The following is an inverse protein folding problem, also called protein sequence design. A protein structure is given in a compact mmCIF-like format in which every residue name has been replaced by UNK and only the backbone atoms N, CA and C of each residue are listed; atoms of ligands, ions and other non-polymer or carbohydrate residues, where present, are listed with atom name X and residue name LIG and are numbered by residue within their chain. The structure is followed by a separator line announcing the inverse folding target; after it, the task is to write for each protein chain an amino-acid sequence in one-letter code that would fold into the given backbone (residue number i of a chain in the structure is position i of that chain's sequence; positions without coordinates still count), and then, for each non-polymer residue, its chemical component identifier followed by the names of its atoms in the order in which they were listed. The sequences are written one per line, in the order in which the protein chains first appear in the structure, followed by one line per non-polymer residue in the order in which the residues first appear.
data_IF_026202629819
#
_entry.id   IF_026202629819
#
_cell.length_a   1.000
_cell.length_b   1.000
_cell.length_c   1.000
_cell.angle_alpha   90.00
_cell.angle_beta   90.00
_cell.angle_gamma   90.00
#
_symmetry.space_group_name_H-M   'P 1'
#
loop_
_entity.id
_entity.type
_entity.pdbx_description
1 polymer ?
#
# COMPACT_ATOMS: atom_id res chain seq x y z
N UNK A 1 6.07 27.44 -2.71
CA UNK A 1 4.83 27.35 -1.92
C UNK A 1 5.00 26.66 -0.65
N UNK A 2 3.76 26.97 0.50
CA UNK A 2 3.89 26.77 1.95
C UNK A 2 2.49 25.91 1.77
N UNK A 3 2.64 24.21 2.12
CA UNK A 3 1.47 24.09 2.37
C UNK A 3 1.24 23.13 3.71
N UNK A 4 0.22 23.02 4.10
CA UNK A 4 -0.30 22.25 5.39
C UNK A 4 -0.99 21.29 5.94
N UNK A 5 -1.04 20.34 5.63
CA UNK A 5 -1.90 19.12 5.89
C UNK A 5 -2.29 18.90 7.37
N UNK A 6 -3.38 19.06 8.39
CA UNK A 6 -3.63 18.95 9.84
C UNK A 6 -3.50 17.08 10.25
N UNK A 7 -3.52 16.20 8.94
CA UNK A 7 -3.65 15.23 9.68
C UNK A 7 -5.30 14.63 9.70
N UNK A 8 -6.09 15.19 10.36
CA UNK A 8 -7.46 14.92 11.00
C UNK A 8 -8.19 16.25 10.73
N UNK A 9 -9.38 15.81 10.48
CA UNK A 9 -10.46 17.11 10.53
C UNK A 9 -10.63 17.37 12.99
N UNK A 10 -10.35 16.67 13.01
CA UNK A 10 -9.96 16.56 14.82
C UNK A 10 -8.95 17.60 14.44
N UNK A 11 -7.94 17.44 14.36
CA UNK A 11 -6.54 18.59 14.69
C UNK A 11 -7.09 19.43 13.94
N UNK A 12 -7.59 19.93 12.66
CA UNK A 12 -7.87 21.09 12.03
C UNK A 12 -8.52 21.69 12.55
N UNK A 13 -9.56 20.98 12.96
CA UNK A 13 -10.32 22.14 14.03
C UNK A 13 -10.08 22.85 15.15
N UNK A 14 -8.99 22.05 15.61
CA UNK A 14 -8.68 22.16 17.15
C UNK A 14 -7.56 23.52 17.04
N UNK A 15 -6.76 23.39 15.64
CA UNK A 15 -5.97 24.26 15.55
C UNK A 15 -6.68 26.05 14.95
N UNK A 16 -7.95 25.64 14.55
CA UNK A 16 -8.96 26.65 14.32
C UNK A 16 -9.53 27.65 15.20
N UNK A 17 -10.02 26.54 16.32
CA UNK A 17 -10.41 27.06 17.16
C UNK A 17 -9.44 28.04 18.33
N UNK A 18 -8.24 27.39 18.38
CA UNK A 18 -7.16 27.78 19.07
C UNK A 18 -6.51 29.19 17.94
N UNK A 19 -7.13 29.41 17.04
CA UNK A 19 -6.32 30.36 16.23
C UNK A 19 -5.09 30.50 16.05
N UNK A 20 -4.50 29.22 15.66
CA UNK A 20 -3.14 28.67 15.58
C UNK A 20 -3.28 28.73 13.83
N UNK A 21 -4.61 28.56 12.95
CA UNK A 21 -4.43 28.22 11.59
C UNK A 21 -4.31 29.99 10.46
N UNK A 22 -4.76 30.73 11.37
CA UNK A 22 -4.63 32.24 10.69
C UNK A 22 -3.34 32.85 10.59
N UNK A 23 -2.67 32.79 11.37
CA UNK A 23 -0.92 33.12 11.10
C UNK A 23 -0.09 32.13 10.08
N UNK A 24 -0.43 30.95 9.98
CA UNK A 24 0.29 30.21 9.18
C UNK A 24 -0.43 30.42 7.64
N UNK A 25 -2.01 30.73 7.54
CA UNK A 25 -2.50 31.29 6.46
C UNK A 25 -1.54 32.65 5.85
N UNK A 26 -1.79 33.35 7.06
CA UNK A 26 -1.03 35.31 6.63
C UNK A 26 0.32 34.80 6.22
N UNK A 27 1.04 33.76 6.33
CA UNK A 27 2.35 33.74 5.93
C UNK A 27 2.40 33.11 4.49
N UNK A 28 0.84 32.77 3.47
CA UNK A 28 1.13 32.27 2.73
C UNK A 28 1.15 31.04 2.39
N UNK A 29 0.87 30.21 3.75
CA UNK A 29 0.09 28.72 3.67
C UNK A 29 -0.91 28.26 3.50
N UNK A 30 -1.19 27.25 2.56
CA UNK A 30 -2.38 26.93 1.87
C UNK A 30 -2.86 25.58 2.88
N UNK A 31 -4.00 25.23 3.07
CA UNK A 31 -4.13 24.62 3.89
C UNK A 31 -5.21 23.22 2.97
N UNK A 32 -4.48 21.99 2.71
CA UNK A 32 -5.15 20.87 2.09
C UNK A 32 -6.32 20.28 2.87
N UNK A 33 -6.74 19.25 1.80
CA UNK A 33 -7.33 17.98 2.21
C UNK A 33 -6.35 17.29 3.14
N UNK A 34 -7.25 16.33 4.54
CA UNK A 34 -6.82 15.55 5.43
C UNK A 34 -6.74 14.38 4.60
N UNK A 35 -5.55 14.29 3.83
CA UNK A 35 -5.21 13.13 2.18
C UNK A 35 -3.36 13.21 2.30
N UNK A 36 -3.27 12.12 1.69
CA UNK A 36 -1.66 11.60 1.88
C UNK A 36 -1.02 12.49 0.39
N UNK A 37 -1.60 13.22 -0.46
CA UNK A 37 -1.29 13.83 -1.38
C UNK A 37 0.30 14.29 -1.76
N UNK A 38 0.84 15.05 -1.47
CA UNK A 38 2.36 15.27 -1.75
C UNK A 38 3.07 14.42 -0.48
N UNK A 39 2.73 13.87 0.07
CA UNK A 39 3.69 12.51 1.15
C UNK A 39 3.48 11.49 0.14
N UNK A 40 3.06 11.31 -0.47
CA UNK A 40 2.66 9.99 -1.41
C UNK A 40 2.94 9.99 -2.91
N UNK A 41 3.63 11.84 -3.72
CA UNK A 41 3.93 11.74 -4.63
C UNK A 41 2.64 12.05 -5.61
N UNK A 42 1.73 12.68 -4.83
CA UNK A 42 0.88 13.09 -5.50
C UNK A 42 0.51 14.58 -5.36
N UNK A 43 1.85 15.08 -6.01
CA UNK A 43 1.84 16.71 -6.11
C UNK A 43 2.32 17.04 -7.39
N UNK A 44 1.41 17.86 -8.63
CA UNK A 44 1.38 18.60 -9.30
C UNK A 44 2.03 19.91 -9.25
N UNK A 45 3.61 19.93 -9.32
CA UNK A 45 4.04 21.13 -8.91
C UNK A 45 3.91 22.36 -10.16
N UNK A 46 2.89 22.84 -9.94
CA UNK A 46 2.87 24.52 -11.08
C UNK A 46 3.67 24.75 -10.82
N UNK A 47 4.06 25.79 -9.71
CA UNK A 47 5.07 26.19 -9.40
C UNK A 47 7.15 26.05 -10.44
N UNK A 48 6.83 24.81 -10.62
CA UNK A 48 8.42 24.48 -11.73
C UNK A 48 7.90 23.87 -13.09
N UNK A 49 6.45 24.85 -13.89
CA UNK A 49 6.31 24.60 -14.57
C UNK A 49 7.58 25.10 -15.83
N UNK A 50 8.56 24.27 -17.08
CA UNK A 50 9.18 25.32 -17.50
C UNK A 50 10.82 25.05 -16.69
N UNK A 51 10.61 24.04 -16.02
CA UNK A 51 11.90 24.16 -15.01
C UNK A 51 12.18 22.91 -14.72
N UNK A 52 11.59 22.07 -15.67
CA UNK A 52 11.87 20.24 -14.75
C UNK A 52 12.97 19.33 -15.18
N UNK A 53 13.23 18.96 -14.27
CA UNK A 53 14.37 18.23 -14.21
C UNK A 53 15.44 19.05 -13.23
N UNK A 54 15.24 20.61 -12.86
CA UNK A 54 16.62 21.23 -11.89
C UNK A 54 16.27 21.14 -11.22
N UNK A 55 17.33 21.03 -10.38
CA UNK A 55 17.71 20.88 -9.07
C UNK A 55 16.83 21.62 -7.88
N UNK A 56 16.49 21.74 -6.68
CA UNK A 56 15.22 22.49 -6.48
C UNK A 56 15.45 21.65 -4.85
N UNK A 57 14.89 22.26 -3.52
CA UNK A 57 14.98 21.61 -2.77
C UNK A 57 13.36 21.44 -1.93
N UNK A 58 12.67 20.55 -1.44
CA UNK A 58 11.53 20.56 -0.56
C UNK A 58 11.81 19.96 0.82
N UNK A 59 11.50 20.78 1.67
CA UNK A 59 11.36 20.97 3.22
C UNK A 59 10.18 20.45 3.81
N UNK A 60 9.93 19.14 4.73
CA UNK A 60 9.09 18.92 4.70
C UNK A 60 8.43 18.31 6.40
N UNK A 61 7.74 18.40 7.29
CA UNK A 61 7.62 16.90 8.24
C UNK A 61 6.86 15.97 8.20
N UNK A 62 6.73 15.30 6.88
CA UNK A 62 6.26 13.72 6.28
C UNK A 62 7.67 12.96 6.89
N UNK A 63 7.18 11.80 6.43
CA UNK A 63 8.08 10.59 7.19
C UNK A 63 8.75 9.98 6.42
N UNK A 64 9.14 10.17 4.96
CA UNK A 64 9.79 9.90 3.82
C UNK A 64 10.57 10.90 2.77
N UNK A 65 12.02 10.67 2.49
CA UNK A 65 12.46 11.64 1.76
C UNK A 65 13.21 10.98 0.26
N UNK A 66 13.39 9.90 0.02
CA UNK A 66 13.47 9.19 -0.93
C UNK A 66 13.51 10.15 -2.39
N UNK A 67 14.13 9.81 -3.21
CA UNK A 67 14.19 10.25 -4.72
C UNK A 67 12.73 10.54 -5.25
N UNK A 68 12.57 11.25 -6.17
CA UNK A 68 10.14 11.14 -6.67
C UNK A 68 9.33 11.55 -5.38
N UNK A 69 9.91 11.00 -3.91
CA UNK A 69 8.87 10.60 -3.22
C UNK A 69 7.05 11.85 -3.13
N UNK A 70 8.05 13.24 -3.33
CA UNK A 70 7.13 14.09 -3.32
C UNK A 70 6.52 14.61 -4.56
N UNK A 71 6.76 14.74 -5.37
CA UNK A 71 6.60 15.22 -6.66
C UNK A 71 7.15 14.39 -8.12
N UNK A 72 7.45 13.45 -7.78
CA UNK A 72 8.15 12.69 -8.83
C UNK A 72 9.11 12.48 -9.81
N UNK A 73 9.92 14.06 -9.42
CA UNK A 73 11.43 14.68 -9.98
C UNK A 73 12.20 14.01 -9.13
N UNK A 74 13.33 13.60 -9.87
CA UNK A 74 14.80 13.40 -8.82
C UNK A 74 15.14 14.03 -8.76
N UNK A 75 15.28 15.19 -9.64
CA UNK A 75 16.04 16.10 -9.08
C UNK A 75 15.54 17.58 -8.30
N UNK A 76 14.43 16.67 -7.51
CA UNK A 76 13.44 17.71 -6.38
C UNK A 76 14.21 16.88 -4.96
N UNK A 77 15.28 17.44 -4.20
CA UNK A 77 15.96 16.96 -3.12
C UNK A 77 15.07 17.18 -1.83
N UNK A 78 14.76 16.24 -1.27
CA UNK A 78 13.95 16.34 0.14
C UNK A 78 14.45 15.89 1.36
N UNK A 79 13.95 16.70 2.09
CA UNK A 79 14.18 16.73 3.68
C UNK A 79 13.75 16.59 4.51
N UNK A 80 13.81 15.87 5.35
CA UNK A 80 12.44 16.00 6.87
C UNK A 80 13.03 16.28 7.86
N UNK A 81 12.20 16.96 8.49
CA UNK A 81 12.51 17.80 9.77
C UNK A 81 11.54 17.98 10.60
N UNK A 82 11.06 18.74 11.84
CA UNK A 82 10.32 18.90 12.36
C UNK A 82 9.49 19.96 11.97
N UNK A 83 7.98 19.95 12.39
CA UNK A 83 6.93 21.28 11.95
C UNK A 83 7.60 22.15 12.55
N UNK A 84 7.76 22.71 13.43
CA UNK A 84 8.64 24.18 13.56
C UNK A 84 10.01 24.71 11.94
N UNK A 85 10.30 23.97 12.79
CA UNK A 85 11.96 23.84 11.65
C UNK A 85 11.38 24.27 9.96
N UNK A 86 9.90 23.49 9.97
CA UNK A 86 9.63 23.41 8.34
C UNK A 86 8.94 25.06 8.26
N UNK A 87 8.44 25.60 9.47
CA UNK A 87 7.92 26.94 9.58
C UNK A 87 9.08 27.91 9.48
N UNK A 88 9.97 27.83 10.65
CA UNK A 88 11.12 28.58 10.68
C UNK A 88 11.82 28.92 9.06
N UNK A 89 12.39 27.48 8.37
CA UNK A 89 12.77 27.77 7.15
C UNK A 89 11.47 28.66 5.80
N UNK A 90 10.00 28.00 6.20
CA UNK A 90 9.27 28.93 5.68
C UNK A 90 9.37 30.30 5.77
N UNK A 91 9.73 31.20 6.86
CA UNK A 91 9.64 32.09 6.85
C UNK A 91 11.04 33.09 6.13
N UNK A 92 12.05 32.36 7.32
CA UNK A 92 13.87 32.78 6.18
C UNK A 92 13.52 32.52 4.99
N UNK A 93 13.00 31.96 4.05
CA UNK A 93 13.27 31.68 2.70
C UNK A 93 14.50 30.64 2.80
N UNK A 94 15.67 30.57 3.59
CA UNK A 94 16.70 29.52 3.85
C UNK A 94 16.79 28.42 4.48
N UNK A 95 17.50 27.22 3.98
CA UNK A 95 17.48 26.03 3.86
C UNK A 95 18.64 26.04 5.18
N UNK A 96 19.65 26.55 5.04
CA UNK A 96 20.40 27.01 6.41
C UNK A 96 20.28 27.57 8.09
N UNK A 97 18.91 27.95 7.78
CA UNK A 97 18.45 28.57 8.66
C UNK A 97 18.57 28.28 9.96
N UNK A 98 19.11 28.12 11.11
CA UNK A 98 19.12 27.98 12.60
C UNK A 98 17.96 28.72 13.78
N UNK A 99 16.88 28.31 13.34
CA UNK A 99 15.74 28.53 14.53
C UNK A 99 16.60 28.90 15.80
N UNK A 100 17.13 28.23 16.21
CA UNK A 100 18.01 28.68 17.42
C UNK A 100 18.79 29.91 17.81
N UNK A 101 19.53 30.15 16.85
CA UNK A 101 20.88 31.03 16.36
C UNK A 101 20.22 32.37 15.70
N UNK A 102 19.85 32.04 14.48
CA UNK A 102 19.30 32.58 13.69
C UNK A 102 18.02 33.90 13.91
N UNK A 103 18.31 34.91 13.52
CA UNK A 103 17.27 36.33 13.65
C UNK A 103 16.96 35.97 11.95
N UNK A 104 15.79 36.89 12.27
CA UNK A 104 14.60 37.27 11.27
C UNK A 104 14.36 38.45 10.97
N UNK A 105 14.39 39.34 10.09
CA UNK A 105 14.36 40.77 10.18
C UNK A 105 12.20 41.12 9.85
N UNK A 106 12.21 41.86 10.71
CA UNK A 106 10.22 41.80 10.88
C UNK A 106 10.27 43.18 9.44
N UNK A 107 8.91 43.42 9.30
CA UNK A 107 8.70 44.56 8.37
C UNK A 107 9.45 46.00 8.87
N UNK A 108 9.47 46.10 10.29
CA UNK A 108 9.82 47.18 10.56
C UNK A 108 11.48 47.34 11.14
N UNK A 109 12.10 46.57 10.50
CA UNK A 109 13.91 46.58 9.61
C UNK A 109 14.39 45.91 11.54
N UNK A 110 13.78 44.94 12.01
CA UNK A 110 14.41 44.99 13.45
C UNK A 110 14.27 43.46 13.60
N UNK A 111 15.67 43.04 14.07
CA UNK A 111 16.29 41.03 14.36
C UNK A 111 14.86 41.09 15.45
N UNK A 112 14.37 39.78 15.21
CA UNK A 112 13.22 39.11 15.55
C UNK A 112 14.03 37.54 15.96
N UNK A 113 14.36 37.14 17.25
CA UNK A 113 14.41 35.50 17.12
C UNK A 113 12.93 34.80 17.51
N UNK A 114 13.19 33.76 16.78
CA UNK A 114 11.96 32.50 16.84
C UNK A 114 12.16 32.01 18.05
N UNK A 115 10.74 32.34 18.76
CA UNK A 115 11.22 31.74 20.48
C UNK A 115 10.12 31.05 20.47
N UNK A 116 10.43 29.14 20.05
CA UNK A 116 9.91 28.29 20.54
C UNK A 116 9.53 28.05 21.96
N UNK A 117 8.27 27.82 22.37
CA UNK A 117 7.29 28.01 23.04
C UNK A 117 7.54 26.41 23.95
N UNK A 118 7.10 26.49 25.39
CA UNK A 118 7.31 24.97 25.90
C UNK A 118 6.43 24.15 24.92
N UNK A 119 7.13 23.17 24.59
CA UNK A 119 5.55 22.22 23.83
C UNK A 119 4.31 21.53 25.01
N UNK A 120 3.30 21.47 24.27
CA UNK A 120 2.50 21.42 25.08
C UNK A 120 1.69 19.70 24.38
N UNK A 121 1.47 18.95 25.46
CA UNK A 121 1.40 17.70 24.88
C UNK A 121 -0.13 17.07 24.54
N UNK A 122 -1.01 17.78 25.28
CA UNK A 122 -2.16 17.86 24.81
C UNK A 122 -3.09 19.28 24.47
N UNK A 123 -4.18 20.08 23.21
CA UNK A 123 -4.72 20.91 23.40
C UNK A 123 -5.29 21.10 25.03
N UNK A 124 -5.25 22.45 25.56
CA UNK A 124 -5.58 23.06 26.77
C UNK A 124 -7.68 22.74 27.02
N UNK A 125 -7.75 23.13 25.84
CA UNK A 125 -9.34 23.00 25.35
C UNK A 125 -9.76 21.37 24.91
N UNK A 126 -8.92 20.13 24.98
CA UNK A 126 -8.77 19.41 24.38
C UNK A 126 -8.96 19.13 22.61
N UNK A 127 -9.53 18.28 22.37
CA UNK A 127 -10.04 18.08 20.61
C UNK A 127 -11.00 18.35 20.15
N UNK A 128 -11.22 19.23 19.57
CA UNK A 128 -12.37 19.34 18.79
C UNK A 128 -12.91 17.63 17.87
N UNK A 129 -14.59 17.97 17.91
CA UNK A 129 -15.12 16.86 17.02
C UNK A 129 -14.77 17.30 15.31
N UNK A 130 -14.30 15.81 14.57
CA UNK A 130 -14.01 16.41 13.32
C UNK A 130 -15.63 15.50 12.58
N UNK A 131 -16.84 15.41 13.51
CA UNK A 131 -18.22 14.75 13.00
C UNK A 131 -18.12 15.56 12.36
N UNK A 132 -18.27 17.28 12.26
CA UNK A 132 -19.45 18.57 11.40
C UNK A 132 -18.75 18.24 9.79
N UNK A 133 -17.62 17.42 9.48
CA UNK A 133 -17.39 17.16 7.56
C UNK A 133 -17.81 15.73 7.61
N UNK A 134 -18.34 14.93 8.21
CA UNK A 134 -19.07 14.16 8.03
C UNK A 134 -20.20 14.03 7.25
N UNK A 135 -20.41 13.86 6.16
CA UNK A 135 -21.71 13.57 5.44
C UNK A 135 -22.23 12.02 4.98
N UNK A 136 -23.56 11.47 5.73
CA UNK A 136 -24.49 10.67 5.73
C UNK A 136 -24.37 10.14 4.91
N UNK A 137 -24.35 8.87 4.22
CA UNK A 137 -24.89 8.03 3.25
C UNK A 137 -26.78 8.36 2.92
N UNK A 138 -27.21 8.53 2.07
CA UNK A 138 -28.52 8.59 2.44
C UNK A 138 -29.31 7.38 2.34
N UNK A 139 -30.65 6.86 3.38
CA UNK A 139 -31.03 5.97 4.00
C UNK A 139 -31.30 4.90 3.31
N UNK A 140 -31.99 5.48 1.76
CA UNK A 140 -32.24 4.22 0.65
C UNK A 140 -31.22 4.96 -0.22
N UNK A 141 -30.20 4.21 -0.59
CA UNK A 141 -29.55 4.28 -1.89
C UNK A 141 -29.87 3.23 -2.48
N UNK A 142 -30.84 2.60 -3.00
CA UNK A 142 -31.58 1.75 -4.19
C UNK A 142 -31.44 2.56 -5.42
N UNK A 143 -32.04 3.75 -5.28
CA UNK A 143 -31.62 4.66 -6.62
C UNK A 143 -30.62 5.57 -7.06
N UNK A 144 -29.68 4.92 -6.96
CA UNK A 144 -28.49 5.71 -7.29
C UNK A 144 -27.83 4.67 -7.97
N UNK A 145 -27.37 5.32 -9.23
CA UNK A 145 -27.19 4.45 -10.13
C UNK A 145 -25.23 4.46 -10.40
N UNK A 146 -24.43 3.79 -10.63
CA UNK A 146 -22.98 3.91 -10.31
C UNK A 146 -23.08 3.82 -11.58
N UNK A 147 -22.55 5.09 -12.36
CA UNK A 147 -21.84 4.84 -13.81
C UNK A 147 -20.81 4.98 -14.07
N UNK A 148 -19.96 4.12 -14.54
CA UNK A 148 -18.39 4.04 -14.84
C UNK A 148 -18.47 4.18 -16.85
N UNK A 149 -17.18 5.18 -17.36
CA UNK A 149 -17.18 5.43 -18.65
C UNK A 149 -16.65 4.16 -19.28
N UNK A 150 -16.95 3.20 -19.80
CA UNK A 150 -16.51 2.22 -19.96
C UNK A 150 -15.08 1.90 -20.73
N UNK A 151 -14.87 3.36 -21.35
CA UNK A 151 -13.34 3.33 -21.80
C UNK A 151 -12.54 4.27 -21.04
N UNK A 152 -13.01 4.28 -19.39
CA UNK A 152 -11.94 4.96 -18.59
C UNK A 152 -10.82 4.41 -18.23
N UNK A 153 -9.52 4.35 -18.49
CA UNK A 153 -7.98 4.38 -18.30
C UNK A 153 -7.99 3.96 -16.33
N UNK A 154 -8.77 4.73 -15.88
CA UNK A 154 -8.92 5.37 -14.10
C UNK A 154 -9.83 4.33 -13.35
N UNK A 155 -10.65 4.24 -14.00
CA UNK A 155 -11.81 3.79 -13.38
C UNK A 155 -12.32 2.35 -13.93
N UNK A 156 -12.10 1.50 -12.84
CA UNK A 156 -13.06 -0.15 -13.40
C UNK A 156 -14.62 -0.33 -12.48
N UNK A 157 -14.95 -0.82 -12.91
CA UNK A 157 -16.44 -1.64 -11.98
C UNK A 157 -15.65 -3.12 -11.70
N UNK A 158 -15.61 -3.40 -10.67
CA UNK A 158 -14.75 -4.49 -10.00
C UNK A 158 -15.96 -5.30 -10.20
N UNK A 159 -16.05 -7.09 -10.71
CA UNK A 159 -16.64 -8.08 -10.17
C UNK A 159 -15.76 -8.32 -9.09
N UNK A 160 -17.05 -9.05 -8.32
CA UNK A 160 -16.72 -9.71 -6.88
C UNK A 160 -15.85 -10.71 -7.23
N UNK A 161 -15.21 -10.96 -6.33
CA UNK A 161 -14.03 -12.08 -5.90
C UNK A 161 -14.93 -13.50 -6.08
N UNK A 162 -14.64 -14.44 -6.67
CA UNK A 162 -15.22 -16.21 -6.73
C UNK A 162 -14.95 -16.55 -5.19
N UNK A 163 -16.54 -17.37 -4.70
CA UNK A 163 -16.32 -17.95 -3.69
C UNK A 163 -15.82 -18.98 -3.76
N UNK A 164 -15.11 -19.08 -2.40
CA UNK A 164 -14.22 -20.51 -2.90
C UNK A 164 -15.30 -21.72 -3.16
N UNK A 165 -14.68 -22.45 -3.65
CA UNK A 165 -15.84 -23.76 -4.37
C UNK A 165 -16.02 -24.49 -3.43
N UNK A 166 -15.42 -24.92 -2.25
CA UNK A 166 -15.42 -25.78 -1.56
C UNK A 166 -13.76 -27.51 -1.38
N UNK A 167 -13.27 -27.11 -2.53
CA UNK A 167 -12.09 -27.98 -2.93
C UNK A 167 -10.82 -27.40 -2.22
N UNK A 168 -10.00 -28.35 -2.26
CA UNK A 168 -8.60 -28.18 -1.69
C UNK A 168 -7.86 -27.55 -3.33
N UNK A 169 -6.73 -27.05 -2.55
CA UNK A 169 -6.16 -26.17 -4.24
C UNK A 169 -4.80 -27.48 -4.22
N UNK A 170 -4.61 -27.68 -5.62
CA UNK A 170 -4.11 -29.11 -5.81
C UNK A 170 -2.96 -28.77 -6.96
N UNK A 171 -1.78 -28.66 -6.71
CA UNK A 171 -0.25 -28.39 -7.59
C UNK A 171 -0.76 -27.16 -8.12
N UNK A 172 -1.20 -25.98 -7.56
CA UNK A 172 -0.63 -24.76 -7.52
C UNK A 172 0.69 -24.31 -8.23
N UNK A 173 0.90 -23.85 -9.61
CA UNK A 173 2.35 -23.03 -9.80
C UNK A 173 2.80 -21.90 -8.78
N UNK A 174 4.03 -22.38 -8.84
CA UNK A 174 4.93 -21.10 -8.13
C UNK A 174 4.91 -20.12 -8.79
N UNK A 175 4.21 -19.20 -8.99
CA UNK A 175 4.65 -18.50 -9.94
C UNK A 175 5.41 -17.58 -10.00
N UNK A 176 6.33 -16.89 -8.45
CA UNK A 176 8.18 -16.45 -8.75
C UNK A 176 7.92 -16.94 -6.89
N UNK A 177 9.62 -16.29 -6.74
CA UNK A 177 10.26 -16.68 -4.99
C UNK A 177 10.40 -15.15 -5.12
N UNK A 178 10.22 -14.82 -3.85
CA UNK A 178 10.58 -13.13 -3.82
C UNK A 178 12.16 -13.60 -2.86
N UNK A 179 13.48 -12.83 -2.81
CA UNK A 179 14.31 -12.56 -2.35
C UNK A 179 14.47 -11.31 -1.06
N UNK A 180 14.94 -12.05 0.36
CA UNK A 180 14.76 -10.63 1.20
C UNK A 180 13.27 -9.93 1.31
N UNK A 181 13.41 -8.84 1.73
CA UNK A 181 11.96 -7.64 2.35
C UNK A 181 11.40 -7.92 1.00
N UNK A 182 10.36 -8.36 0.67
CA UNK A 182 9.51 -8.15 -0.11
C UNK A 182 8.16 -7.27 0.40
N UNK A 183 8.80 -5.58 -0.35
CA UNK A 183 7.75 -4.54 0.56
C UNK A 183 6.24 -4.15 -0.44
N UNK A 184 5.41 -3.75 0.18
CA UNK A 184 4.48 -3.71 -1.11
C UNK A 184 5.05 -2.37 -2.42
N UNK A 185 6.04 -1.55 -2.21
CA UNK A 185 6.66 -0.87 -3.43
C UNK A 185 7.35 -1.87 -4.76
N UNK A 186 7.72 -3.21 -4.00
CA UNK A 186 8.11 -4.44 -5.12
C UNK A 186 6.61 -4.73 -5.47
N UNK A 187 5.46 -5.33 -4.81
CA UNK A 187 4.06 -5.90 -5.13
C UNK A 187 3.66 -4.97 -6.25
N UNK A 188 3.24 -3.66 -5.68
CA UNK A 188 2.45 -3.01 -6.39
C UNK A 188 2.95 -1.35 -5.94
N UNK A 189 3.56 -0.91 -6.76
CA UNK A 189 4.49 0.08 -6.51
C UNK A 189 3.70 1.66 -6.67
N UNK A 190 4.25 2.28 -5.80
CA UNK A 190 3.42 3.93 -5.93
C UNK A 190 3.58 4.51 -7.25
N UNK A 191 3.34 6.02 -7.15
CA UNK A 191 4.29 6.98 -7.95
C UNK A 191 3.03 7.26 -9.32
N UNK A 192 3.36 7.03 -10.60
CA UNK A 192 2.90 7.12 -11.47
C UNK A 192 1.49 6.19 -12.21
N UNK A 193 1.78 4.79 -11.49
CA UNK A 193 1.03 3.58 -11.10
C UNK A 193 -0.74 4.53 -10.40
N UNK A 194 -0.52 4.92 -9.50
CA UNK A 194 -1.49 5.39 -8.82
C UNK A 194 -3.05 6.19 -9.21
N UNK A 195 -2.25 6.48 -10.58
CA UNK A 195 -3.44 7.03 -11.32
C UNK A 195 -4.71 6.07 -11.75
N UNK A 196 -3.94 4.89 -11.86
CA UNK A 196 -4.81 3.05 -12.15
C UNK A 196 -5.39 2.88 -11.10
N UNK A 197 -5.31 3.34 -9.60
CA UNK A 197 -5.70 2.80 -8.17
C UNK A 197 -7.35 2.62 -8.53
N UNK A 198 -8.32 2.67 -9.12
CA UNK A 198 -9.15 2.88 -9.46
C UNK A 198 -9.81 1.91 -10.47
N UNK A 199 -8.64 1.21 -11.52
CA UNK A 199 -8.69 0.22 -12.24
C UNK A 199 -7.85 -0.95 -12.26
N UNK A 200 -8.27 -1.72 -11.50
CA UNK A 200 -7.55 -3.11 -11.31
C UNK A 200 -7.04 -4.07 -12.44
N UNK A 201 -7.34 -4.05 -13.67
CA UNK A 201 -6.50 -4.49 -14.51
C UNK A 201 -6.10 -4.02 -14.83
N UNK A 202 -5.58 -2.40 -14.49
CA UNK A 202 -4.30 -1.63 -15.43
C UNK A 202 -3.33 -1.24 -14.07
N UNK A 203 -3.74 -1.62 -13.27
CA UNK A 203 -2.79 -1.12 -11.99
C UNK A 203 -2.09 -2.30 -11.85
N UNK A 204 -2.50 -3.61 -12.26
CA UNK A 204 -2.26 -4.77 -12.16
C UNK A 204 -1.20 -5.42 -13.35
N UNK A 205 -0.52 -4.24 -13.72
CA UNK A 205 0.07 -4.01 -14.93
C UNK A 205 1.86 -3.84 -14.48
N UNK A 206 1.61 -3.52 -13.07
CA UNK A 206 2.85 -3.42 -12.10
C UNK A 206 3.12 -4.49 -11.12
N UNK A 207 2.30 -5.51 -11.09
CA UNK A 207 2.31 -7.04 -10.49
C UNK A 207 3.76 -7.62 -10.17
N UNK A 208 4.57 -7.23 -8.91
CA UNK A 208 5.92 -8.20 -8.68
C UNK A 208 6.92 -7.49 -9.24
N UNK A 209 6.79 -5.99 -10.52
CA UNK A 209 8.02 -5.68 -11.24
C UNK A 209 8.93 -5.58 -10.02
N UNK A 210 9.16 -4.85 -8.75
CA UNK A 210 10.15 -4.93 -8.08
C UNK A 210 10.72 -5.38 -7.20
N UNK A 211 10.27 -7.12 -7.11
CA UNK A 211 10.28 -7.93 -6.60
C UNK A 211 11.97 -9.07 -7.27
N UNK A 212 13.23 -8.59 -6.37
CA UNK A 212 14.06 -9.85 -6.88
C UNK A 212 13.39 -11.33 -6.88
N UNK A 213 13.80 -11.49 -7.78
CA UNK A 213 13.73 -13.18 -8.04
C UNK A 213 14.81 -13.86 -7.74
N UNK A 214 14.24 -15.17 -6.78
CA UNK A 214 15.36 -15.88 -5.74
C UNK A 214 16.02 -16.74 -6.60
N UNK A 215 15.22 -17.11 -7.74
CA UNK A 215 16.20 -17.89 -8.26
C UNK A 215 16.95 -17.74 -9.32
N UNK A 216 16.92 -16.12 -10.00
CA UNK A 216 18.05 -15.74 -11.54
C UNK A 216 18.68 -14.20 -10.18
N UNK A 217 18.16 -13.53 -9.18
CA UNK A 217 18.82 -12.51 -8.61
C UNK A 217 18.59 -11.72 -9.55
N UNK A 218 17.27 -11.20 -10.58
CA UNK A 218 17.03 -10.14 -11.07
C UNK A 218 15.92 -9.76 -10.72
N UNK A 219 14.77 -8.99 -11.17
CA UNK A 219 13.71 -8.57 -11.05
C UNK A 219 13.08 -8.20 -12.15
N UNK A 220 11.99 -7.86 -12.40
CA UNK A 220 10.72 -7.89 -13.32
C UNK A 220 10.36 -8.98 -13.95
N UNK A 221 11.14 -10.05 -14.09
CA UNK A 221 11.11 -11.38 -15.40
C UNK A 221 10.73 -12.60 -14.26
N UNK A 222 10.10 -13.45 -14.63
CA UNK A 222 10.29 -14.94 -14.42
C UNK A 222 9.77 -15.50 -15.17
N UNK A 223 10.11 -17.25 -14.70
CA UNK A 223 9.42 -18.11 -15.90
C UNK A 223 7.99 -18.46 -15.92
N UNK A 224 7.33 -18.48 -16.80
CA UNK A 224 5.99 -18.69 -17.17
C UNK A 224 5.90 -20.15 -17.16
N UNK A 225 5.16 -20.61 -16.12
CA UNK A 225 5.18 -22.12 -15.67
C UNK A 225 4.41 -22.73 -16.54
N UNK A 226 3.63 -22.05 -17.18
CA UNK A 226 2.70 -22.41 -18.43
C UNK A 226 3.31 -22.84 -19.71
N UNK A 227 4.12 -22.34 -20.36
CA UNK A 227 5.19 -22.35 -21.22
C UNK A 227 6.34 -22.25 -21.60
N UNK A 228 6.75 -22.51 -20.03
CA UNK A 228 8.34 -22.23 -19.97
C UNK A 228 9.12 -21.16 -20.55
N UNK A 229 8.56 -20.25 -20.83
CA UNK A 229 9.16 -19.05 -21.42
C UNK A 229 9.02 -17.90 -20.38
N UNK A 230 10.28 -16.83 -20.78
CA UNK A 230 11.32 -16.45 -19.55
C UNK A 230 9.98 -14.61 -20.09
N UNK A 231 9.15 -14.44 -18.98
CA UNK A 231 8.06 -13.22 -19.25
C UNK A 231 8.38 -12.11 -18.00
N UNK A 232 7.69 -11.49 -18.05
CA UNK A 232 7.52 -9.86 -16.47
C UNK A 232 6.23 -10.95 -15.79
N UNK A 233 6.83 -10.73 -14.91
CA UNK A 233 5.78 -11.10 -13.78
C UNK A 233 3.61 -10.66 -13.84
N UNK A 234 3.96 -9.36 -14.56
CA UNK A 234 2.31 -9.40 -14.69
C UNK A 234 2.08 -9.67 -16.26
N UNK A 235 3.01 -10.01 -17.11
CA UNK A 235 2.63 -10.79 -18.37
C UNK A 235 2.36 -12.12 -18.26
N UNK A 236 3.08 -13.22 -17.05
CA UNK A 236 2.61 -14.32 -16.75
C UNK A 236 1.38 -14.44 -15.93
N UNK A 237 1.60 -13.63 -14.65
CA UNK A 237 -0.13 -14.01 -14.58
C UNK A 237 -1.43 -13.35 -14.61
N UNK A 238 -1.18 -12.82 -16.01
CA UNK A 238 -2.52 -12.15 -16.82
C UNK A 238 -2.52 -13.24 -17.62
N UNK A 239 -1.58 -13.86 -17.90
CA UNK A 239 -1.80 -15.49 -18.79
C UNK A 239 -2.32 -16.28 -18.43
N UNK A 240 -1.70 -16.46 -16.82
CA UNK A 240 -2.27 -17.74 -16.40
C UNK A 240 -3.88 -17.01 -15.89
N UNK A 241 -4.04 -15.78 -15.27
CA UNK A 241 -5.64 -15.74 -15.40
C UNK A 241 -6.64 -16.16 -16.77
N UNK A 242 -6.17 -15.25 -17.69
CA UNK A 242 -6.91 -15.92 -19.02
C UNK A 242 -6.87 -17.34 -18.98
N UNK A 243 -6.07 -18.38 -19.18
CA UNK A 243 -6.05 -19.57 -19.02
C UNK A 243 -6.90 -20.37 -17.51
N UNK A 244 -7.63 -19.55 -16.67
CA UNK A 244 -8.22 -20.07 -15.68
C UNK A 244 -7.24 -20.99 -14.65
N UNK A 245 -5.67 -20.83 -14.65
CA UNK A 245 -4.82 -20.93 -14.12
C UNK A 245 -4.91 -20.46 -12.86
N UNK A 246 -5.05 -20.74 -11.49
CA UNK A 246 -4.45 -20.30 -10.22
C UNK A 246 -2.96 -20.55 -10.13
N UNK A 247 -2.64 -19.86 -8.59
CA UNK A 247 -1.24 -19.79 -8.58
C UNK A 247 -0.93 -19.65 -7.33
N UNK A 248 0.43 -19.77 -6.73
CA UNK A 248 0.87 -19.39 -5.52
C UNK A 248 2.31 -18.67 -5.74
N UNK A 249 2.34 -17.02 -4.48
CA UNK A 249 3.50 -16.63 -4.96
C UNK A 249 4.23 -16.75 -3.56
N UNK A 250 5.63 -17.00 -3.54
CA UNK A 250 6.50 -17.22 -2.46
C UNK A 250 7.31 -16.00 -1.68
N UNK A 251 7.05 -15.43 -0.94
CA UNK A 251 8.26 -14.13 -0.35
C UNK A 251 9.02 -15.02 1.07
N UNK A 252 9.83 -14.17 1.19
CA UNK A 252 11.01 -14.42 2.05
C UNK A 252 10.42 -13.86 3.51
N UNK A 253 11.41 -12.58 4.04
CA UNK A 253 11.08 -11.93 5.08
C UNK A 253 10.05 -10.72 5.01
N UNK A 254 9.04 -10.45 6.00
CA UNK A 254 8.47 -9.53 6.38
C UNK A 254 7.78 -8.69 4.87
N UNK A 255 6.88 -9.90 4.39
CA UNK A 255 6.17 -9.39 3.17
C UNK A 255 5.04 -8.79 2.96
N UNK A 256 4.93 -7.88 2.54
CA UNK A 256 4.44 -6.40 2.38
C UNK A 256 4.93 -5.40 3.17
N UNK A 257 5.71 -5.51 3.67
CA UNK A 257 6.36 -3.86 4.83
C UNK A 257 6.44 -2.69 4.03
N UNK A 258 6.06 -1.57 4.07
CA UNK A 258 5.94 -0.10 3.67
C UNK A 258 4.30 0.15 3.93
N UNK A 259 4.21 0.74 2.80
CA UNK A 259 2.63 1.47 2.81
C UNK A 259 1.50 0.37 3.01
N UNK A 260 0.56 0.57 3.58
CA UNK A 260 -0.26 -0.33 3.52
C UNK A 260 -1.48 0.12 2.23
N UNK A 261 -0.81 -0.81 0.81
CA UNK A 261 -1.55 -0.84 -0.14
C UNK A 261 -2.45 -2.00 -0.58
N UNK A 262 -3.64 -1.96 -0.12
CA UNK A 262 -4.59 -2.69 -0.74
C UNK A 262 -4.33 -3.63 -2.05
N UNK A 263 -3.93 -2.42 -3.16
CA UNK A 263 -3.39 -2.90 -4.29
C UNK A 263 -2.71 -4.14 -4.33
N UNK A 264 -1.49 -4.08 -3.38
CA UNK A 264 -0.65 -5.18 -3.14
C UNK A 264 -1.06 -6.44 -3.00
N UNK A 265 -2.17 -6.79 -2.17
CA UNK A 265 -3.16 -7.80 -2.08
C UNK A 265 -4.33 -7.89 -3.25
N UNK A 266 -4.86 -6.88 -3.78
CA UNK A 266 -5.88 -7.11 -4.86
C UNK A 266 -5.69 -7.42 -5.98
N UNK A 267 -4.31 -7.10 -6.63
CA UNK A 267 -3.71 -7.28 -7.87
C UNK A 267 -3.30 -8.66 -7.93
N UNK A 268 -2.47 -9.63 -6.97
CA UNK A 268 -2.27 -10.79 -6.98
C UNK A 268 -3.75 -11.68 -7.07
N UNK A 269 -4.62 -11.27 -6.22
CA UNK A 269 -6.06 -11.95 -6.30
C UNK A 269 -6.77 -11.77 -7.05
N UNK A 270 -7.11 -10.85 -8.05
CA UNK A 270 -7.19 -10.60 -9.03
C UNK A 270 -6.80 -11.35 -10.03
N UNK A 271 -5.79 -11.53 -10.47
CA UNK A 271 -5.21 -12.42 -11.26
C UNK A 271 -4.54 -14.22 -11.05
N UNK A 272 -5.56 -14.66 -9.94
CA UNK A 272 -5.57 -15.62 -9.26
C UNK A 272 -4.72 -16.49 -8.66
N UNK A 273 -4.40 -15.91 -7.96
CA UNK A 273 -3.64 -15.73 -6.58
C UNK A 273 -4.13 -16.43 -5.35
N UNK A 274 -4.07 -17.48 -5.08
CA UNK A 274 -5.05 -18.28 -4.28
C UNK A 274 -3.71 -18.14 -2.72
N UNK A 275 -2.76 -18.44 -2.99
CA UNK A 275 -1.94 -18.19 -1.38
C UNK A 275 -0.83 -17.70 -1.67
N UNK A 276 -0.31 -16.78 -0.53
CA UNK A 276 1.12 -16.52 -0.50
C UNK A 276 1.57 -17.44 0.60
N UNK A 277 3.09 -17.72 0.27
CA UNK A 277 3.84 -18.30 1.63
C UNK A 277 4.88 -17.23 1.78
N UNK A 278 4.90 -17.39 2.93
CA UNK A 278 6.50 -16.53 3.64
C UNK A 278 6.87 -17.00 4.96
N UNK A 279 8.10 -16.51 5.00
CA UNK A 279 8.58 -17.11 6.26
C UNK A 279 8.36 -15.74 7.50
N UNK A 280 7.84 -15.01 7.38
CA UNK A 280 7.12 -13.94 8.02
C UNK A 280 6.36 -12.72 7.17
N UNK A 281 4.86 -11.85 7.91
CA UNK A 281 4.34 -11.11 6.55
C UNK A 281 4.67 -9.19 7.61
N UNK A 282 4.73 -8.59 6.77
CA UNK A 282 3.69 -7.19 7.75
C UNK A 282 2.63 -7.48 7.85
N UNK A 283 2.08 -6.75 9.13
CA UNK A 283 1.13 -7.42 9.46
C UNK A 283 -0.33 -6.72 9.01
N UNK A 284 -0.42 -5.59 8.31
CA UNK A 284 -1.22 -4.87 7.48
C UNK A 284 -1.55 -5.59 6.21
N UNK A 285 -0.18 -5.96 5.56
CA UNK A 285 -0.70 -6.90 4.64
C UNK A 285 -1.18 -8.23 4.57
N UNK A 286 -0.78 -8.78 5.55
CA UNK A 286 -1.32 -10.02 5.77
C UNK A 286 -3.12 -10.01 5.91
N UNK A 287 -3.47 -9.12 6.64
CA UNK A 287 -4.89 -9.07 6.81
C UNK A 287 -5.38 -8.18 5.55
N UNK A 288 -4.27 -7.40 4.44
CA UNK A 288 -5.07 -7.00 3.38
C UNK A 288 -5.43 -8.58 2.61
N UNK A 289 -4.35 -9.35 2.56
CA UNK A 289 -4.57 -10.83 1.75
C UNK A 289 -5.68 -11.23 2.49
N UNK A 290 -6.02 -11.33 3.43
CA UNK A 290 -7.13 -12.25 4.25
C UNK A 290 -8.51 -12.01 3.58
N UNK A 291 -8.10 -10.25 4.11
CA UNK A 291 -9.41 -9.43 3.28
C UNK A 291 -10.19 -9.86 1.54
N UNK A 292 -9.29 -10.04 0.83
CA UNK A 292 -9.57 -10.33 -0.32
C UNK A 292 -9.62 -11.71 -0.59
N UNK A 293 -9.19 -12.34 0.51
CA UNK A 293 -10.07 -14.15 0.40
C UNK A 293 -8.57 -15.08 -0.22
N UNK A 294 -7.44 -14.22 -0.31
CA UNK A 294 -6.43 -15.27 -0.34
C UNK A 294 -5.32 -15.72 1.09
N UNK A 295 -5.43 -16.84 0.98
CA UNK A 295 -4.19 -17.13 1.97
C UNK A 295 -3.21 -16.81 2.35
N UNK A 296 -2.82 -16.01 3.54
CA UNK A 296 -1.59 -15.92 3.94
C UNK A 296 -0.81 -16.97 4.66
N UNK A 297 0.01 -17.34 4.72
CA UNK A 297 0.54 -18.86 5.02
C UNK A 297 2.36 -18.65 5.55
N UNK A 298 2.21 -18.79 6.98
CA UNK A 298 4.22 -18.35 6.84
C UNK A 298 4.58 -20.25 7.15
N UNK A 299 5.71 -20.80 6.48
CA UNK A 299 6.22 -21.95 7.17
C UNK A 299 6.34 -22.12 8.16
N UNK A 300 5.62 -23.33 8.62
CA UNK A 300 6.00 -23.76 9.61
C UNK A 300 8.06 -23.99 10.61
N UNK A 301 8.24 -24.45 9.19
CA UNK A 301 9.88 -24.65 9.35
C UNK A 301 9.94 -23.20 8.62
N UNK A 302 10.80 -22.30 8.89
CA UNK A 302 11.37 -21.22 7.98
C UNK A 302 11.85 -21.59 6.47
N UNK A 303 13.15 -22.52 7.17
CA UNK A 303 14.15 -23.03 6.42
C UNK A 303 13.58 -23.85 5.22
N UNK A 304 12.37 -24.08 4.93
CA UNK A 304 11.63 -24.68 3.60
C UNK A 304 11.54 -24.21 2.70
N UNK A 305 11.94 -22.56 3.31
CA UNK A 305 11.76 -21.41 2.10
C UNK A 305 12.81 -21.86 0.94
N UNK A 306 14.17 -22.68 1.41
CA UNK A 306 15.18 -23.16 0.46
C UNK A 306 14.58 -24.36 0.04
N UNK A 307 14.03 -25.01 0.58
CA UNK A 307 13.50 -26.41 -0.89
C UNK A 307 12.66 -25.91 -1.86
N UNK A 308 11.67 -24.89 -2.17
CA UNK A 308 11.11 -24.46 -3.16
C UNK A 308 12.07 -24.13 -4.02
N UNK A 309 11.67 -25.01 -5.43
CA UNK A 309 12.47 -24.55 -6.72
C UNK A 309 11.84 -23.94 -7.84
N UNK A 310 12.63 -23.41 -9.04
CA UNK A 310 11.72 -23.12 -10.16
C UNK A 310 10.66 -23.85 -10.62
N UNK A 311 9.93 -23.48 -10.92
CA UNK A 311 8.66 -24.75 -11.89
C UNK A 311 7.63 -25.76 -11.15
N UNK A 312 8.18 -25.59 -9.88
CA UNK A 312 7.47 -26.91 -8.43
C UNK A 312 6.04 -26.16 -8.43
N UNK A 313 5.56 -27.09 -7.93
CA UNK A 313 3.98 -26.34 -7.71
C UNK A 313 3.85 -26.84 -6.64
N UNK A 314 2.54 -26.30 -5.56
CA UNK A 314 2.32 -26.37 -4.30
C UNK A 314 0.80 -27.06 -4.14
N UNK A 315 0.44 -28.28 -3.06
CA UNK A 315 -0.62 -28.39 -3.10
C UNK A 315 -0.75 -27.81 -1.87
N UNK A 316 -2.62 -26.85 -1.46
CA UNK A 316 -2.88 -27.26 0.23
C UNK A 316 -4.19 -27.68 0.33
N UNK A 317 -3.93 -28.70 1.38
CA UNK A 317 -5.56 -29.77 1.43
C UNK A 317 -5.98 -29.85 2.76
N UNK A 318 -6.98 -30.14 3.09
CA UNK A 318 -7.86 -29.82 4.09
C UNK A 318 -8.25 -27.76 4.42
N UNK A 319 -8.34 -27.60 3.36
CA UNK A 319 -9.48 -26.24 3.42
C UNK A 319 -10.78 -26.69 4.20
N UNK A 320 -11.39 -27.30 3.81
CA UNK A 320 -12.53 -27.83 4.31
C UNK A 320 -12.81 -27.87 6.12
N UNK A 321 -11.36 -27.90 6.66
CA UNK A 321 -11.09 -27.83 8.17
C UNK A 321 -10.45 -27.08 8.63
N UNK A 322 -10.56 -25.26 8.07
CA UNK A 322 -9.60 -24.48 8.84
C UNK A 322 -9.99 -24.18 9.75
N UNK A 323 -9.25 -23.79 10.66
CA UNK A 323 -9.64 -23.25 12.16
C UNK A 323 -9.01 -22.84 12.94
N UNK A 324 -9.15 -21.69 13.38
CA UNK A 324 -8.37 -20.86 14.44
C UNK A 324 -7.01 -21.49 14.93
N UNK A 325 -5.73 -21.22 14.56
CA UNK A 325 -4.46 -21.76 15.13
C UNK A 325 -4.11 -23.23 14.54
N UNK A 326 -5.08 -23.70 13.90
CA UNK A 326 -4.66 -25.27 13.08
C UNK A 326 -4.04 -24.57 11.66
N UNK A 327 -2.35 -25.35 11.75
CA UNK A 327 -1.67 -25.42 10.36
C UNK A 327 -2.55 -26.25 9.27
N UNK A 328 -2.33 -25.63 8.61
CA UNK A 328 -3.05 -26.40 6.76
C UNK A 328 -2.06 -27.19 6.17
N UNK A 329 -1.96 -28.65 5.95
CA UNK A 329 -1.45 -29.89 5.17
C UNK A 329 -0.72 -28.94 3.70
N UNK A 330 0.56 -28.91 3.20
CA UNK A 330 1.00 -28.52 2.12
C UNK A 330 1.79 -29.60 1.57
N UNK A 331 1.64 -29.86 0.49
CA UNK A 331 2.50 -30.56 -0.66
C UNK A 331 3.74 -29.75 -1.30
N UNK A 332 4.63 -29.78 -1.25
CA UNK A 332 5.52 -29.48 -2.57
C UNK A 332 5.88 -30.63 -3.64
N UNK A 333 5.24 -29.91 -4.80
CA UNK A 333 5.51 -31.03 -6.39
C UNK A 333 6.92 -30.91 -7.04
N UNK A 334 8.01 -31.39 -6.62
CA UNK A 334 9.13 -30.83 -7.52
C UNK A 334 9.24 -30.87 -8.70
N UNK A 335 9.69 -30.55 -10.13
CA UNK A 335 9.84 -30.77 -11.16
C UNK A 335 10.78 -32.46 -11.27
N UNK A 336 11.50 -32.60 -10.63
CA UNK A 336 12.06 -33.73 -10.58
C UNK A 336 11.33 -35.19 -10.42
N UNK A 337 10.28 -34.86 -10.01
CA UNK A 337 9.23 -35.58 -9.23
C UNK A 337 8.96 -36.21 -8.21
N UNK A 338 9.95 -35.88 -7.37
CA UNK A 338 10.04 -35.79 -6.02
C UNK A 338 8.52 -35.01 -5.68
N UNK A 339 7.87 -35.34 -4.32
CA UNK A 339 6.86 -34.53 -3.43
C UNK A 339 7.60 -34.60 -1.88
N UNK A 340 7.13 -33.23 -1.32
CA UNK A 340 7.56 -33.08 0.12
C UNK A 340 6.53 -32.60 0.77
N UNK A 341 6.19 -33.37 1.89
CA UNK A 341 5.31 -32.84 2.49
C UNK A 341 5.73 -31.47 3.85
N UNK A 342 4.33 -30.85 4.13
CA UNK A 342 5.17 -29.64 5.11
C UNK A 342 4.08 -28.86 5.45
N UNK A 343 3.87 -28.05 6.64
CA UNK A 343 3.02 -27.54 7.65
C UNK A 343 2.95 -26.07 6.88
N UNK A 344 2.43 -25.42 6.87
CA UNK A 344 2.15 -23.65 7.46
C UNK A 344 0.62 -23.51 8.21
N UNK A 345 1.44 -22.34 8.77
CA UNK A 345 0.71 -21.59 9.14
C UNK A 345 0.11 -20.30 9.10
N UNK A 346 -1.34 -20.36 9.78
CA UNK A 346 -2.01 -18.93 9.72
C UNK A 346 -2.39 -18.22 10.56
N UNK A 347 -2.89 -17.24 10.41
CA UNK A 347 -3.31 -16.55 11.70
C UNK A 347 -5.22 -16.23 11.33
N UNK A 348 -6.04 -16.86 10.47
CA UNK A 348 -7.09 -16.80 10.48
C UNK A 348 -7.86 -16.82 11.68
N UNK A 349 -8.24 -15.71 11.93
CA UNK A 349 -9.74 -16.05 13.03
C UNK A 349 -10.83 -16.84 12.33
N UNK A 350 -11.84 -17.06 13.11
CA UNK A 350 -13.23 -17.37 12.69
C UNK A 350 -13.87 -16.39 11.37
N UNK A 351 -13.99 -16.04 11.55
CA UNK A 351 -14.46 -14.36 10.96
C UNK A 351 -13.57 -13.81 9.39
N UNK A 352 -12.04 -14.32 9.71
CA UNK A 352 -11.37 -14.28 8.53
C UNK A 352 -11.44 -15.50 7.65
N UNK A 353 -12.03 -16.66 8.18
CA UNK A 353 -11.93 -18.16 7.95
C UNK A 353 -13.41 -17.86 6.92
N UNK A 354 -14.03 -17.47 7.61
CA UNK A 354 -15.48 -16.81 6.64
C UNK A 354 -15.57 -15.57 5.70
N UNK A 355 -14.33 -14.67 5.93
CA UNK A 355 -14.06 -13.93 4.59
C UNK A 355 -13.34 -14.90 3.33
N UNK A 356 -12.64 -16.07 3.45
CA UNK A 356 -11.94 -16.49 3.29
C UNK A 356 -13.13 -17.81 2.07
N UNK A 357 -13.79 -18.08 2.89
CA UNK A 357 -15.04 -18.74 2.07
C UNK A 357 -16.44 -18.31 1.36
N UNK A 358 -16.39 -16.61 1.70
CA UNK A 358 -17.19 -16.02 1.01
C UNK A 358 -16.24 -15.28 -0.50
N UNK A 359 -14.84 -15.98 -0.44
CA UNK A 359 -13.92 -15.00 -1.52
C UNK A 359 -13.73 -13.67 -1.41
N UNK A 360 -14.16 -13.22 -0.16
CA UNK A 360 -13.47 -11.66 0.48
C UNK A 360 -14.64 -11.68 1.29
N UNK A 361 -14.09 -10.25 2.13
CA UNK A 361 -15.05 -9.58 3.48
C UNK A 361 -15.72 -8.92 2.83
N UNK A 362 -15.80 -8.23 1.58
CA UNK A 362 -16.80 -7.51 1.05
C UNK A 362 -17.75 -8.19 0.37
N UNK A 363 -17.83 -9.20 -0.10
CA UNK A 363 -18.46 -10.43 -0.08
C UNK A 363 -19.63 -10.90 0.92
N UNK A 364 -18.91 -11.28 2.23
CA UNK A 364 -18.92 -11.74 3.28
C UNK A 364 -20.49 -10.72 3.44
N UNK A 365 -19.95 -9.26 3.74
CA UNK A 365 -21.10 -8.15 4.47
C UNK A 365 -22.40 -8.07 3.20
N UNK A 366 -21.60 -8.24 1.96
CA UNK A 366 -23.11 -8.05 1.18
C UNK A 366 -23.83 -8.94 1.15
N UNK A 367 -23.76 -10.45 1.39
CA UNK A 367 -24.19 -11.21 1.92
C UNK A 367 -25.48 -11.11 3.22
N UNK A 368 -24.61 -10.64 4.01
CA UNK A 368 -25.40 -10.49 5.22
C UNK A 368 -26.28 -9.39 5.25
N UNK A 369 -26.20 -8.05 4.57
CA UNK A 369 -27.21 -7.18 4.14
C UNK A 369 -27.96 -7.05 2.68
N UNK A 370 -27.74 -8.00 2.43
CA UNK A 370 -28.76 -8.76 1.02
C UNK A 370 -30.08 -9.90 1.78
N UNK A 371 -29.47 -10.48 2.83
CA UNK A 371 -30.63 -11.44 3.61
C UNK A 371 -31.02 -10.79 4.81
#
# INVERSE_FOLDING_TARGET
PFMITPGSEATMRTIERDGMLEPLKAIGGVVLANACGPCIGQWKRDDREGSEGSTNIIITSYNRNFPKRNDGDAATLAFVTSPETVVAMALSGRVDFDPKTDTLTNDAGEQVSLVVGEAIELPPGGFESGDSMFIAPPEDGSHIDITVNPTSDRIQLLTPFPEWDGKDYLELPVLGKGMGKVTTDHISMAGAWLKYRGHLENISGNLYLGVVNAFTGETELALDPSDGTTKSYPEIAKSLHEKGLNWVFIGEENVGEGSSREHAAMEPRFRGCHAVFAKSFARIHETNLKKQGALALTFADPEFWGAIGEGDTISITGLSELADGKPVDCVLHKTDGESVEFLANHTLNDDQIAWFHAGSALNLIRAQVAG
#
